data_IF_107129352742
#
_entry.id   IF_107129352742
#
_cell.length_a   1.000
_cell.length_b   1.000
_cell.length_c   1.000
_cell.angle_alpha   90.00
_cell.angle_beta   90.00
_cell.angle_gamma   90.00
#
_symmetry.space_group_name_H-M   'P 1'
#
loop_
_entity.id
_entity.type
_entity.pdbx_description
1 polymer ?
#
# COMPACT_ATOMS: atom_id res chain seq x y z
N UNK A 1 -28.54 -15.86 -16.98
CA UNK A 1 -29.11 -16.54 -18.16
C UNK A 1 -30.61 -16.82 -17.63
N UNK A 2 -31.59 -16.01 -18.55
CA UNK A 2 -32.72 -16.30 -18.46
C UNK A 2 -33.55 -17.23 -19.06
N UNK A 3 -34.43 -18.15 -19.03
CA UNK A 3 -35.29 -19.15 -19.94
C UNK A 3 -36.87 -18.67 -18.99
N UNK A 4 -37.70 -19.25 -20.59
CA UNK A 4 -39.05 -19.35 -19.97
C UNK A 4 -39.47 -19.40 -18.67
N UNK A 5 -38.60 -20.71 -17.98
CA UNK A 5 -39.58 -21.21 -16.69
C UNK A 5 -38.40 -20.80 -15.70
N UNK A 6 -37.64 -20.17 -15.57
CA UNK A 6 -36.26 -20.33 -14.68
C UNK A 6 -35.88 -18.50 -14.08
N UNK A 7 -36.51 -18.43 -12.92
CA UNK A 7 -35.84 -17.03 -12.10
C UNK A 7 -34.60 -16.78 -12.73
N UNK A 8 -34.33 -15.12 -13.20
CA UNK A 8 -33.40 -14.90 -13.80
C UNK A 8 -32.20 -14.40 -12.87
N UNK A 9 -30.64 -15.02 -12.99
CA UNK A 9 -29.81 -14.79 -12.28
C UNK A 9 -29.10 -14.28 -13.17
N UNK A 10 -28.25 -13.78 -12.32
CA UNK A 10 -26.56 -12.59 -12.62
C UNK A 10 -25.33 -13.31 -12.42
N UNK A 11 -24.64 -12.88 -13.66
CA UNK A 11 -22.89 -13.58 -12.95
C UNK A 11 -22.81 -12.80 -11.64
N UNK A 12 -21.61 -13.43 -11.17
CA UNK A 12 -21.02 -12.85 -10.29
C UNK A 12 -20.32 -11.16 -10.24
N UNK A 13 -20.38 -10.48 -9.48
CA UNK A 13 -20.48 -9.17 -9.64
C UNK A 13 -21.50 -8.56 -10.12
N UNK A 14 -22.76 -8.58 -10.28
CA UNK A 14 -23.40 -8.55 -11.08
C UNK A 14 -25.27 -8.49 -10.10
N UNK A 15 -25.66 -7.42 -10.16
CA UNK A 15 -27.12 -7.68 -9.09
C UNK A 15 -28.35 -7.74 -9.82
N UNK A 16 -29.19 -8.31 -9.83
CA UNK A 16 -30.82 -8.54 -11.11
C UNK A 16 -31.02 -7.47 -10.28
N UNK A 17 -31.73 -6.42 -11.67
CA UNK A 17 -32.73 -5.26 -11.59
C UNK A 17 -33.97 -5.19 -11.11
N UNK A 18 -34.53 -4.14 -10.76
CA UNK A 18 -36.04 -4.45 -10.68
C UNK A 18 -37.01 -5.25 -11.81
N UNK A 19 -36.61 -5.28 -13.17
CA UNK A 19 -37.46 -5.54 -13.82
C UNK A 19 -37.11 -7.33 -14.11
N UNK A 20 -36.07 -7.64 -12.96
CA UNK A 20 -35.94 -9.23 -12.99
C UNK A 20 -35.38 -9.65 -14.41
N UNK A 21 -35.03 -8.87 -15.31
CA UNK A 21 -34.25 -9.44 -16.39
C UNK A 21 -32.92 -8.60 -16.93
N UNK A 22 -32.49 -7.66 -16.66
CA UNK A 22 -31.35 -7.23 -16.61
C UNK A 22 -30.20 -7.11 -15.45
N UNK A 23 -29.28 -7.23 -15.70
CA UNK A 23 -28.16 -7.00 -14.47
C UNK A 23 -27.31 -5.69 -14.25
N UNK A 24 -26.72 -5.42 -13.52
CA UNK A 24 -26.40 -3.78 -13.08
C UNK A 24 -24.85 -4.53 -12.29
N UNK A 25 -23.29 -4.42 -12.58
CA UNK A 25 -22.83 -3.80 -11.68
C UNK A 25 -23.25 -3.69 -10.69
N UNK A 26 -22.27 -4.26 -9.75
CA UNK A 26 -22.07 -4.37 -8.17
C UNK A 26 -20.79 -3.50 -8.32
N UNK A 27 -20.71 -2.10 -7.37
CA UNK A 27 -19.73 -1.79 -7.28
C UNK A 27 -19.47 -1.93 -5.79
N UNK A 28 -18.37 -2.88 -5.62
CA UNK A 28 -17.73 -3.54 -4.41
C UNK A 28 -17.04 -2.56 -3.43
N UNK A 29 -16.53 -2.01 -4.49
CA UNK A 29 -15.83 -0.43 -3.38
C UNK A 29 -16.97 0.22 -2.61
N UNK A 30 -17.68 0.33 -2.87
CA UNK A 30 -19.60 0.67 -2.08
C UNK A 30 -19.41 0.11 -0.60
N UNK A 31 -18.99 -1.17 -0.22
CA UNK A 31 -18.88 -1.69 0.76
C UNK A 31 -17.89 -2.54 1.32
N UNK A 32 -17.43 -1.47 2.58
CA UNK A 32 -16.28 -1.84 3.48
C UNK A 32 -14.78 -1.71 2.06
N UNK A 33 -15.04 -0.78 1.46
CA UNK A 33 -14.06 -0.52 0.29
C UNK A 33 -13.59 -1.72 -0.07
N UNK A 34 -14.24 -2.67 -0.83
CA UNK A 34 -13.99 -4.05 -0.98
C UNK A 34 -13.18 -4.88 -0.58
N UNK A 35 -12.89 -4.46 0.93
CA UNK A 35 -11.96 -5.55 1.64
C UNK A 35 -10.36 -4.82 1.35
N UNK A 36 -10.42 -3.36 0.21
CA UNK A 36 -9.20 -3.11 -0.33
C UNK A 36 -8.51 -2.41 1.60
N UNK A 37 -7.21 -2.83 1.68
CA UNK A 37 -6.78 -2.00 2.74
C UNK A 37 -6.56 -0.61 2.23
N UNK A 38 -5.75 -0.26 1.47
CA UNK A 38 -5.86 1.14 0.63
C UNK A 38 -7.03 1.74 -0.24
N UNK A 39 -6.48 1.76 -1.68
CA UNK A 39 -7.18 1.85 -2.20
C UNK A 39 -8.30 0.70 -3.20
N UNK A 40 -9.54 0.99 -3.05
CA UNK A 40 -10.58 0.40 -4.17
C UNK A 40 -10.64 0.61 -6.01
N UNK A 41 -10.69 0.24 -6.46
CA UNK A 41 -11.29 0.45 -7.65
C UNK A 41 -12.20 -0.13 -8.54
N UNK A 42 -13.42 0.07 -9.04
CA UNK A 42 -14.61 -0.49 -9.29
C UNK A 42 -14.03 -0.58 -10.85
N UNK A 43 -14.45 -1.96 -11.35
CA UNK A 43 -14.54 -2.47 -12.52
C UNK A 43 -15.69 -2.95 -13.22
N UNK A 44 -16.13 -3.60 -14.27
CA UNK A 44 -17.32 -4.20 -14.78
C UNK A 44 -16.98 -5.65 -14.54
N UNK A 45 -18.01 -6.31 -13.54
CA UNK A 45 -18.15 -7.47 -13.57
C UNK A 45 -16.91 -7.73 -11.98
N UNK A 46 -16.22 -6.89 -11.32
CA UNK A 46 -15.28 -6.94 -10.62
C UNK A 46 -14.49 -5.79 -9.75
N UNK A 47 -13.46 -5.61 -9.17
CA UNK A 47 -12.95 -4.67 -8.79
C UNK A 47 -11.51 -5.23 -7.97
N UNK A 48 -10.94 -4.25 -8.06
CA UNK A 48 -9.13 -4.30 -7.93
C UNK A 48 -8.91 -3.34 -6.58
N UNK A 49 -7.86 -3.95 -5.63
CA UNK A 49 -7.23 -3.28 -4.58
C UNK A 49 -5.74 -2.49 -4.92
N UNK A 50 -5.34 -1.34 -4.86
CA UNK A 50 -4.06 -1.06 -4.99
C UNK A 50 -3.75 0.03 -3.83
N UNK A 51 -2.21 0.08 -3.50
CA UNK A 51 -1.55 0.24 -2.39
C UNK A 51 -0.94 1.71 -2.83
N UNK A 52 -0.91 2.90 -1.29
CA UNK A 52 -0.50 4.15 -1.61
C UNK A 52 0.71 3.77 -1.52
N UNK A 53 2.07 4.66 -2.21
CA UNK A 53 3.21 4.85 -2.49
C UNK A 53 3.97 4.60 -0.75
N UNK A 54 5.19 3.72 -1.39
CA UNK A 54 5.56 2.82 -0.08
C UNK A 54 5.33 1.49 0.21
N UNK A 55 3.92 1.03 -0.77
CA UNK A 55 3.38 -0.09 0.08
C UNK A 55 2.95 -1.18 -1.37
N UNK A 56 3.44 -2.36 -1.04
CA UNK A 56 3.18 -3.55 -1.77
C UNK A 56 2.10 -4.23 -2.08
N UNK A 57 1.41 -4.24 -2.89
CA UNK A 57 0.22 -5.55 -2.78
C UNK A 57 0.13 -6.78 -2.37
N UNK A 58 -0.18 -7.32 -1.49
CA UNK A 58 -0.34 -8.59 -0.82
C UNK A 58 -0.87 -9.77 -1.56
N UNK A 59 -0.26 -11.22 -1.48
CA UNK A 59 -0.46 -12.20 -2.51
C UNK A 59 -2.33 -12.39 -2.44
N UNK A 60 -3.33 -11.96 -1.07
CA UNK A 60 -4.05 -11.89 -1.05
C UNK A 60 -4.62 -10.60 -1.93
N UNK A 61 -4.45 -9.70 -2.98
CA UNK A 61 -4.66 -8.95 -3.34
C UNK A 61 -5.65 -7.46 -2.39
N UNK A 62 -5.75 -7.89 -1.60
CA UNK A 62 -6.34 -6.89 -0.99
C UNK A 62 -5.48 -5.85 0.42
N UNK A 63 -4.45 -6.89 1.27
CA UNK A 63 -3.53 -6.39 1.91
C UNK A 63 -2.43 -5.10 1.42
N UNK A 64 -2.29 -4.03 1.88
CA UNK A 64 -0.62 -3.21 1.98
C UNK A 64 -0.02 -3.83 2.69
N UNK A 65 1.07 -3.91 2.13
CA UNK A 65 2.36 -4.01 3.13
C UNK A 65 3.34 -3.32 2.92
N UNK A 66 3.93 -2.33 3.65
CA UNK A 66 5.01 -2.06 4.25
C UNK A 66 6.15 -2.19 3.25
N UNK A 67 6.74 -1.12 2.61
CA UNK A 67 8.03 -1.51 1.94
C UNK A 67 8.95 -0.91 2.43
N UNK A 68 10.39 -1.92 3.41
CA UNK A 68 11.25 -1.50 4.11
C UNK A 68 12.28 -1.41 3.28
N UNK A 69 12.49 0.05 2.64
CA UNK A 69 13.35 0.81 2.06
C UNK A 69 14.73 -0.13 2.64
N UNK A 70 14.83 0.19 3.90
CA UNK A 70 16.36 0.22 4.88
C UNK A 70 17.25 -1.14 4.54
N UNK A 71 15.98 -1.95 3.98
CA UNK A 71 16.59 -3.63 3.60
C UNK A 71 17.56 -3.23 2.36
N UNK A 72 17.21 -2.37 1.17
CA UNK A 72 18.21 -2.28 0.36
C UNK A 72 18.81 -0.57 0.20
N UNK A 73 19.93 -1.06 0.13
CA UNK A 73 20.96 0.05 0.33
C UNK A 73 21.31 0.69 1.53
N UNK A 74 20.58 0.41 2.48
CA UNK A 74 20.23 0.98 3.69
C UNK A 74 19.55 2.29 3.45
N UNK A 75 18.63 2.58 2.47
CA UNK A 75 17.25 3.20 2.28
C UNK A 75 18.26 4.38 1.50
N UNK A 76 19.67 4.38 1.04
CA UNK A 76 20.49 5.24 0.36
C UNK A 76 20.94 5.98 2.03
N UNK A 77 20.13 5.63 3.18
CA UNK A 77 20.80 6.39 4.39
C UNK A 77 22.67 6.33 4.25
N UNK A 78 23.13 7.65 4.91
CA UNK A 78 25.18 6.96 4.83
C UNK A 78 24.97 6.30 6.33
N UNK A 79 24.49 6.41 7.64
CA UNK A 79 24.26 6.76 8.83
C UNK A 79 23.57 5.04 9.26
N UNK A 80 22.12 5.88 9.52
CA UNK A 80 21.25 5.35 10.12
C UNK A 80 19.81 5.39 9.45
N UNK A 81 19.70 4.44 9.11
CA UNK A 81 18.02 4.00 8.06
C UNK A 81 16.85 3.61 9.49
N UNK A 82 16.13 4.44 9.17
CA UNK A 82 14.68 4.04 10.04
C UNK A 82 13.58 3.54 8.97
N UNK A 83 12.82 2.72 9.56
CA UNK A 83 11.83 2.19 8.16
C UNK A 83 10.35 2.69 9.11
N UNK A 84 9.84 3.18 7.83
CA UNK A 84 8.64 3.89 8.40
C UNK A 84 7.48 3.37 7.30
N UNK A 85 5.90 3.31 8.23
CA UNK A 85 4.45 3.37 7.59
C UNK A 85 4.60 4.07 6.10
N UNK A 86 5.08 3.40 4.99
CA UNK A 86 5.11 4.55 3.43
C UNK A 86 6.33 4.72 3.21
N UNK A 87 7.08 4.71 4.04
CA UNK A 87 8.52 6.00 3.79
C UNK A 87 9.69 5.27 4.88
N UNK A 88 10.86 6.09 4.31
CA UNK A 88 12.21 6.09 5.56
C UNK A 88 12.43 7.18 5.85
N UNK A 89 13.48 7.39 7.14
CA UNK A 89 13.96 8.50 7.07
C UNK A 89 15.37 8.45 7.79
N UNK A 90 16.04 8.97 7.18
CA UNK A 90 17.62 8.88 7.71
C UNK A 90 18.07 9.35 8.81
N UNK A 91 18.64 9.21 9.61
CA UNK A 91 19.27 9.20 11.05
C UNK A 91 21.14 9.73 11.17
N UNK A 92 21.55 10.55 11.20
CA UNK A 92 22.78 11.19 11.87
C UNK A 92 22.97 10.63 13.24
N UNK A 93 24.46 9.68 13.29
CA UNK A 93 25.00 9.52 14.66
C UNK A 93 25.00 11.05 15.81
N UNK A 94 25.30 10.51 16.71
CA UNK A 94 25.65 12.32 17.55
C UNK A 94 26.53 12.41 17.50
N UNK A 95 26.68 13.96 17.11
CA UNK A 95 27.95 14.72 16.68
C UNK A 95 28.19 14.75 14.99
N UNK A 96 27.05 14.71 14.71
CA UNK A 96 26.63 14.50 12.79
C UNK A 96 25.26 15.30 12.58
N UNK A 97 25.39 16.49 11.63
CA UNK A 97 24.25 16.83 11.43
C UNK A 97 23.73 16.24 9.54
N UNK A 98 22.31 16.21 9.75
CA UNK A 98 21.83 15.96 8.39
C UNK A 98 21.86 16.96 7.68
N UNK A 99 22.37 16.64 6.04
CA UNK A 99 22.57 17.29 5.09
C UNK A 99 21.37 18.15 4.45
N UNK A 100 21.00 18.73 3.23
CA UNK A 100 20.05 19.44 2.74
C UNK A 100 19.35 17.90 1.53
N UNK A 101 20.15 16.91 1.16
CA UNK A 101 19.53 15.73 0.64
C UNK A 101 19.19 14.78 1.37
N UNK A 102 18.70 15.02 2.91
CA UNK A 102 18.40 13.88 3.68
C UNK A 102 18.61 12.48 4.03
N UNK A 103 20.04 11.99 3.17
CA UNK A 103 20.97 10.92 3.10
C UNK A 103 22.09 10.95 3.58
N UNK A 104 23.18 12.04 3.82
CA UNK A 104 23.91 12.16 3.77
C UNK A 104 24.28 13.04 5.39
N UNK A 105 25.13 12.61 6.31
CA UNK A 105 25.26 13.45 7.09
C UNK A 105 26.48 14.22 6.97
N UNK A 106 26.83 15.64 8.24
CA UNK A 106 28.10 16.26 8.04
C UNK A 106 28.56 16.43 9.06
N UNK A 107 29.82 16.45 10.05
CA UNK A 107 30.23 16.44 11.34
C UNK A 107 31.72 15.26 11.14
N UNK A 108 32.38 15.84 12.68
CA UNK A 108 33.59 15.27 12.71
C UNK A 108 33.19 14.14 13.86
N UNK A 109 33.70 13.00 14.33
CA UNK A 109 33.76 12.45 15.19
C UNK A 109 34.35 13.25 16.47
N UNK A 110 33.71 13.31 17.78
CA UNK A 110 34.24 13.46 19.10
C UNK A 110 34.88 12.60 19.57
N UNK A 111 36.07 12.66 18.72
CA UNK A 111 37.25 11.64 19.10
C UNK A 111 37.47 12.20 20.51
N UNK A 112 37.72 11.66 21.92
CA UNK A 112 37.60 11.51 23.17
C UNK A 112 37.35 11.06 24.63
N UNK A 113 36.52 10.16 23.74
CA UNK A 113 36.27 9.51 25.76
C UNK A 113 36.19 8.03 25.85
N UNK A 114 37.06 7.62 24.80
CA UNK A 114 38.38 5.80 25.62
C UNK A 114 39.84 6.46 26.18
N UNK A 115 39.43 7.06 26.94
CA UNK A 115 40.97 6.63 28.50
C UNK A 115 40.14 6.00 29.68
N UNK A 116 40.30 4.73 29.69
CA UNK A 116 40.70 3.65 30.62
C UNK A 116 41.35 4.34 31.74
#
# INVERSE_FOLDING_TARGET
>A
MCTKFVECDCNKGYKLNEDKKTCSDINECQVYNGGCDHNCTNSIGSYDCSCRKGFLLGADRHTCNDVDECLDDNGGCEQICHNRAGSYECECRVGFTMNADKHNCTGEYPHGDIDL
#
